data_IF_428280698753
#
_entry.id   IF_428280698753
#
_cell.length_a   1.000
_cell.length_b   1.000
_cell.length_c   1.000
_cell.angle_alpha   90.00
_cell.angle_beta   90.00
_cell.angle_gamma   90.00
#
_symmetry.space_group_name_H-M   'P 1'
#
loop_
_entity.id
_entity.type
_entity.pdbx_description
1 polymer ?
#
# COMPACT_ATOMS: atom_id res chain seq x y z
N UNK A 1 3.56 -2.20 -22.98
CA UNK A 1 3.58 -3.50 -22.86
C UNK A 1 4.73 -4.12 -23.23
N UNK A 2 5.57 -3.23 -24.46
CA UNK A 2 6.82 -3.39 -25.62
C UNK A 2 7.89 -2.83 -24.88
N UNK A 3 7.70 -1.65 -23.97
CA UNK A 3 8.70 -1.10 -23.20
C UNK A 3 8.81 0.15 -24.32
N UNK A 4 8.60 0.71 -25.20
CA UNK A 4 8.99 1.46 -26.42
C UNK A 4 8.29 3.02 -25.40
N UNK A 5 7.63 3.21 -24.56
CA UNK A 5 7.18 4.30 -23.69
C UNK A 5 5.70 4.79 -24.75
N UNK A 6 5.61 4.17 -25.06
CA UNK A 6 3.99 4.21 -25.85
C UNK A 6 2.78 3.78 -25.57
N UNK A 7 1.63 3.83 -25.37
CA UNK A 7 0.93 3.19 -24.53
C UNK A 7 0.14 2.05 -25.95
N UNK A 8 -0.20 1.21 -25.41
CA UNK A 8 -0.96 0.02 -26.27
C UNK A 8 -2.30 -0.08 -25.96
N UNK A 9 -3.02 -0.51 -26.94
CA UNK A 9 -4.43 -0.98 -26.65
C UNK A 9 -4.83 -2.32 -26.50
N UNK A 10 -5.18 -2.66 -25.61
CA UNK A 10 -5.84 -4.13 -25.04
C UNK A 10 -7.43 -4.41 -25.44
N UNK A 11 -7.82 -5.18 -26.26
CA UNK A 11 -9.03 -5.18 -26.61
C UNK A 11 -9.83 -6.60 -26.38
N UNK A 12 -10.26 -7.14 -25.50
CA UNK A 12 -11.51 -8.17 -25.11
C UNK A 12 -12.38 -8.76 -26.02
N UNK A 13 -12.00 -10.08 -26.44
CA UNK A 13 -13.03 -10.72 -27.68
C UNK A 13 -13.60 -11.96 -26.99
N UNK A 14 -14.77 -11.57 -25.83
CA UNK A 14 -14.60 -12.92 -25.10
C UNK A 14 -15.64 -14.00 -25.99
N UNK A 15 -15.57 -15.17 -25.96
CA UNK A 15 -16.27 -16.13 -26.18
C UNK A 15 -17.28 -15.92 -26.37
N UNK A 16 -18.38 -16.01 -27.15
CA UNK A 16 -19.95 -16.37 -27.16
C UNK A 16 -20.16 -17.64 -27.04
N UNK A 17 -21.50 -17.86 -26.45
CA UNK A 17 -22.20 -19.34 -26.34
C UNK A 17 -22.48 -20.08 -27.94
N UNK A 18 -21.74 -19.20 -28.87
CA UNK A 18 -21.57 -19.70 -30.31
C UNK A 18 -20.45 -20.04 -30.98
N UNK A 19 -19.26 -19.70 -29.84
CA UNK A 19 -17.74 -19.29 -30.40
C UNK A 19 -17.18 -19.92 -29.16
N UNK A 20 -16.35 -20.68 -29.38
CA UNK A 20 -16.14 -21.59 -28.08
C UNK A 20 -14.06 -21.35 -28.39
N UNK A 21 -13.95 -19.87 -28.82
CA UNK A 21 -12.43 -19.76 -28.57
C UNK A 21 -12.58 -17.85 -27.82
N UNK A 22 -12.78 -18.05 -26.94
CA UNK A 22 -12.35 -16.61 -26.26
C UNK A 22 -10.76 -16.37 -26.52
N UNK A 23 -10.72 -14.74 -26.84
CA UNK A 23 -8.98 -14.19 -26.95
C UNK A 23 -9.55 -12.95 -26.82
N UNK A 24 -7.90 -12.52 -26.48
CA UNK A 24 -7.81 -11.25 -26.35
C UNK A 24 -6.85 -10.83 -27.48
N UNK A 25 -6.87 -9.09 -28.16
CA UNK A 25 -5.91 -8.65 -28.66
C UNK A 25 -5.39 -7.05 -27.78
N UNK A 26 -4.03 -7.52 -28.13
CA UNK A 26 -3.05 -6.45 -27.60
C UNK A 26 -2.70 -5.78 -29.29
N UNK A 27 -3.05 -4.57 -29.27
CA UNK A 27 -2.44 -3.51 -30.61
C UNK A 27 -1.53 -2.50 -29.94
N UNK A 28 -0.32 -2.91 -30.46
CA UNK A 28 0.56 -2.03 -30.50
C UNK A 28 0.55 -0.52 -30.37
N UNK A 29 1.00 0.56 -29.68
CA UNK A 29 1.03 1.81 -29.69
C UNK A 29 2.09 2.36 -30.88
N UNK A 30 1.60 3.26 -31.54
CA UNK A 30 2.69 3.86 -32.84
C UNK A 30 3.04 5.26 -32.79
N UNK A 31 3.57 6.28 -32.91
CA UNK A 31 3.72 7.42 -33.36
C UNK A 31 3.45 8.19 -34.53
N UNK A 32 3.30 6.65 -35.39
CA UNK A 32 2.61 6.90 -36.66
C UNK A 32 0.98 6.92 -36.76
N UNK A 33 0.18 7.26 -37.32
CA UNK A 33 -1.13 7.29 -37.04
C UNK A 33 -1.55 6.00 -37.56
N UNK A 34 -2.76 5.39 -37.09
CA UNK A 34 -3.89 4.29 -37.47
C UNK A 34 -4.07 4.59 -38.82
N UNK A 35 -4.55 4.07 -39.48
CA UNK A 35 -5.35 3.93 -40.20
C UNK A 35 -6.85 3.96 -39.39
N UNK A 36 -8.08 4.55 -40.56
CA UNK A 36 -9.65 4.58 -39.57
C UNK A 36 -10.09 3.30 -39.11
N UNK A 37 -9.35 2.17 -39.86
CA UNK A 37 -9.65 0.64 -39.28
C UNK A 37 -8.35 0.30 -39.34
N UNK A 38 -8.77 -1.16 -39.00
CA UNK A 38 -7.57 -2.01 -38.22
C UNK A 38 -8.13 -2.99 -38.09
N UNK A 39 -7.50 -4.46 -39.16
CA UNK A 39 -8.08 -5.56 -38.99
C UNK A 39 -6.99 -6.54 -38.11
N UNK A 40 -7.90 -6.89 -37.12
CA UNK A 40 -6.88 -7.87 -35.66
C UNK A 40 -6.32 -9.44 -36.10
N UNK A 41 -7.25 -9.85 -37.10
CA UNK A 41 -6.07 -10.51 -37.82
C UNK A 41 -4.95 -11.11 -38.32
N UNK A 42 -4.19 -9.33 -38.88
CA UNK A 42 -3.19 -8.87 -39.66
C UNK A 42 -2.16 -8.74 -38.06
N UNK A 43 -2.96 -9.26 -37.21
CA UNK A 43 -1.77 -9.00 -35.95
C UNK A 43 -0.56 -9.72 -36.07
N UNK A 44 0.46 -9.46 -35.81
CA UNK A 44 2.00 -10.75 -36.64
C UNK A 44 3.01 -10.59 -35.63
N UNK A 45 3.22 -9.89 -34.54
CA UNK A 45 3.88 -9.68 -33.10
C UNK A 45 4.77 -8.33 -33.39
N UNK A 46 5.00 -7.43 -34.30
CA UNK A 46 5.73 -6.47 -34.29
C UNK A 46 4.55 -4.85 -34.62
N UNK A 47 3.43 -5.65 -34.86
CA UNK A 47 2.13 -4.18 -34.63
C UNK A 47 1.21 -4.94 -33.75
N UNK A 48 1.13 -6.03 -32.79
CA UNK A 48 0.24 -6.00 -32.20
C UNK A 48 0.45 -7.68 -32.00
N UNK A 49 -0.19 -8.65 -31.36
CA UNK A 49 -0.78 -9.81 -30.78
C UNK A 49 -2.21 -10.30 -30.62
N UNK A 50 -2.12 -11.10 -30.59
CA UNK A 50 -3.23 -12.21 -30.01
C UNK A 50 -3.03 -13.10 -28.54
N UNK A 51 -3.92 -13.03 -28.20
CA UNK A 51 -3.79 -13.79 -26.73
C UNK A 51 -5.13 -14.60 -26.39
N UNK A 52 -4.46 -16.37 -26.80
CA UNK A 52 -5.48 -17.15 -26.32
C UNK A 52 -6.00 -17.78 -25.04
N UNK A 53 -6.92 -17.65 -25.40
CA UNK A 53 -8.12 -18.02 -24.00
C UNK A 53 -7.49 -19.47 -23.67
N UNK A 54 -7.96 -20.47 -22.43
CA UNK A 54 -7.70 -21.78 -22.06
C UNK A 54 -8.92 -22.50 -22.53
N UNK A 55 -10.00 -21.92 -22.12
CA UNK A 55 -11.59 -22.78 -22.39
C UNK A 55 -12.71 -22.09 -22.52
N UNK A 56 -13.07 -22.95 -23.47
CA UNK A 56 -14.49 -22.89 -24.58
C UNK A 56 -15.40 -21.72 -24.15
N UNK A 57 -15.85 -21.68 -22.56
CA UNK A 57 -16.72 -21.02 -22.01
C UNK A 57 -15.91 -20.15 -20.67
N UNK A 58 -14.41 -20.05 -20.72
CA UNK A 58 -14.19 -18.63 -19.89
C UNK A 58 -14.35 -18.15 -19.82
N UNK A 59 -14.74 -17.38 -21.03
CA UNK A 59 -15.07 -16.22 -21.07
C UNK A 59 -13.71 -14.95 -20.86
N UNK A 60 -13.01 -15.38 -21.46
CA UNK A 60 -11.78 -14.49 -21.35
C UNK A 60 -11.80 -13.10 -22.07
N UNK A 61 -10.99 -12.14 -21.47
CA UNK A 61 -10.93 -10.99 -22.09
C UNK A 61 -12.72 -10.62 -22.03
N UNK A 62 -13.58 -10.70 -20.99
CA UNK A 62 -14.36 -10.22 -20.92
C UNK A 62 -14.33 -9.09 -19.90
N UNK A 63 -13.31 -8.74 -19.23
CA UNK A 63 -12.38 -7.28 -18.79
C UNK A 63 -11.08 -7.93 -18.85
N UNK A 64 -10.45 -6.23 -19.63
CA UNK A 64 -8.98 -6.11 -19.88
C UNK A 64 -8.89 -4.89 -19.08
N UNK A 65 -7.31 -4.53 -18.38
CA UNK A 65 -6.83 -3.69 -18.25
C UNK A 65 -5.41 -3.36 -18.40
N UNK A 66 -5.16 -2.12 -18.35
CA UNK A 66 -3.03 -2.34 -17.85
C UNK A 66 -3.32 -2.73 -16.52
N UNK A 67 -2.15 -3.37 -15.85
CA UNK A 67 -1.52 -3.99 -14.65
C UNK A 67 -0.81 -3.06 -14.24
N UNK A 68 0.14 -1.56 -14.66
CA UNK A 68 1.41 -1.15 -14.32
C UNK A 68 2.53 -2.55 -14.50
N UNK A 69 3.41 -1.79 -13.75
CA UNK A 69 4.27 -2.82 -13.54
C UNK A 69 4.66 -3.69 -12.40
N UNK A 70 4.04 -4.50 -12.68
CA UNK A 70 3.33 -5.63 -11.36
C UNK A 70 5.09 -6.38 -10.82
N UNK A 71 5.40 -6.94 -11.69
CA UNK A 71 7.02 -7.99 -11.50
C UNK A 71 8.57 -6.38 -11.37
N UNK A 72 7.91 -5.43 -11.21
CA UNK A 72 9.27 -4.13 -10.84
C UNK A 72 10.74 -4.66 -12.22
N UNK A 73 10.10 -4.94 -13.47
CA UNK A 73 11.14 -5.01 -14.09
C UNK A 73 11.16 -4.23 -15.43
N UNK A 74 10.02 -2.43 -15.01
CA UNK A 74 10.54 -1.38 -15.86
C UNK A 74 9.19 -1.45 -16.98
N UNK A 75 8.83 -2.45 -17.12
CA UNK A 75 7.69 -2.75 -18.36
C UNK A 75 6.51 -3.01 -17.99
N UNK A 76 5.46 -2.22 -18.67
CA UNK A 76 4.07 -2.34 -18.07
C UNK A 76 3.23 -3.43 -18.48
N UNK A 77 2.09 -4.45 -17.65
CA UNK A 77 2.16 -5.76 -17.44
C UNK A 77 0.28 -5.29 -18.01
N UNK A 78 0.09 -6.29 -18.39
CA UNK A 78 -1.65 -6.55 -18.80
C UNK A 78 -2.57 -7.22 -17.73
N UNK A 79 -3.93 -7.13 -17.49
CA UNK A 79 -4.50 -8.23 -16.62
C UNK A 79 -5.84 -8.57 -17.73
N UNK A 80 -5.93 -9.55 -17.78
CA UNK A 80 -7.22 -10.11 -18.27
C UNK A 80 -7.79 -11.22 -17.42
N UNK A 81 -8.98 -10.51 -17.31
CA UNK A 81 -10.57 -11.65 -16.64
C UNK A 81 -10.96 -12.71 -17.69
N UNK A 82 -11.55 -13.72 -17.00
CA UNK A 82 -12.23 -14.78 -17.49
C UNK A 82 -13.28 -15.33 -16.19
N UNK A 83 -13.86 -14.49 -15.99
CA UNK A 83 -15.25 -14.92 -14.63
C UNK A 83 -15.86 -16.25 -14.95
N UNK A 84 -16.32 -16.92 -16.45
CA UNK A 84 -17.14 -17.96 -16.96
C UNK A 84 -15.60 -19.51 -16.38
N UNK A 85 -14.35 -19.07 -16.36
CA UNK A 85 -13.44 -19.82 -16.27
C UNK A 85 -14.14 -21.10 -14.82
N UNK A 86 -13.91 -22.19 -15.03
CA UNK A 86 -14.24 -22.99 -13.60
C UNK A 86 -12.83 -24.57 -13.87
N UNK A 87 -12.99 -24.84 -12.27
CA UNK A 87 -12.65 -26.61 -12.60
C UNK A 87 -13.41 -27.41 -12.15
N UNK A 88 -12.53 -28.78 -12.61
CA UNK A 88 -13.61 -29.86 -11.98
C UNK A 88 -14.09 -29.97 -10.37
N UNK A 89 -15.29 -29.96 -10.24
CA UNK A 89 -15.65 -29.20 -8.93
C UNK A 89 -15.73 -27.77 -8.25
N UNK A 90 -15.34 -26.67 -9.36
CA UNK A 90 -15.69 -25.22 -8.94
C UNK A 90 -16.31 -24.75 -10.46
N UNK A 91 -16.87 -24.76 -10.91
CA UNK A 91 -17.52 -24.37 -11.67
C UNK A 91 -17.81 -22.73 -11.47
N UNK A 92 -17.47 -21.75 -12.42
CA UNK A 92 -17.38 -20.33 -12.38
C UNK A 92 -17.01 -19.36 -11.41
N UNK A 93 -15.90 -20.09 -10.68
CA UNK A 93 -15.52 -19.49 -9.69
C UNK A 93 -14.24 -18.54 -10.45
N UNK A 94 -13.93 -18.46 -11.81
CA UNK A 94 -13.51 -17.68 -12.22
C UNK A 94 -11.80 -17.69 -12.26
N UNK A 95 -11.20 -17.14 -13.53
CA UNK A 95 -10.06 -16.91 -13.88
C UNK A 95 -9.56 -15.58 -14.11
N UNK A 96 -8.39 -15.18 -13.37
CA UNK A 96 -7.81 -13.85 -14.32
C UNK A 96 -6.06 -14.07 -14.66
N UNK A 97 -5.90 -13.55 -15.80
CA UNK A 97 -4.28 -13.72 -16.18
C UNK A 97 -3.83 -12.55 -16.48
N UNK A 98 -2.25 -12.60 -15.66
CA UNK A 98 -1.21 -11.62 -15.68
C UNK A 98 -0.63 -11.69 -16.84
N UNK A 99 -0.31 -10.76 -17.96
CA UNK A 99 0.69 -11.06 -19.03
C UNK A 99 1.68 -10.33 -18.73
N UNK A 100 3.27 -10.66 -18.57
CA UNK A 100 4.65 -9.54 -18.50
C UNK A 100 4.45 -9.16 -19.23
N UNK A 101 5.27 -7.76 -19.44
CA UNK A 101 5.65 -6.98 -20.48
C UNK A 101 6.68 -6.99 -21.03
N UNK A 102 7.20 -6.93 -22.49
CA UNK A 102 8.92 -7.38 -22.39
C UNK A 102 8.99 -6.23 -23.85
N UNK A 103 10.31 -6.02 -23.31
CA UNK A 103 11.21 -5.67 -24.65
C UNK A 103 12.04 -6.44 -25.48
N UNK A 104 11.73 -7.66 -25.39
CA UNK A 104 12.01 -8.68 -26.39
C UNK A 104 10.63 -8.87 -27.55
N UNK A 105 9.37 -8.45 -27.31
CA UNK A 105 8.71 -8.15 -27.87
C UNK A 105 7.88 -9.48 -28.29
N UNK A 106 6.72 -9.73 -28.34
CA UNK A 106 5.76 -11.05 -28.42
C UNK A 106 5.54 -11.51 -30.17
N UNK A 107 5.58 -13.03 -30.06
CA UNK A 107 4.83 -14.00 -31.16
C UNK A 107 3.59 -13.30 -31.32
N UNK A 108 3.28 -13.80 -32.83
CA UNK A 108 1.53 -13.08 -32.99
C UNK A 108 0.59 -13.89 -32.24
N UNK A 109 0.70 -14.97 -31.87
CA UNK A 109 -0.10 -15.65 -30.88
C UNK A 109 0.52 -16.03 -29.52
N UNK A 110 -0.26 -15.63 -28.52
CA UNK A 110 0.57 -16.22 -27.06
C UNK A 110 -0.61 -16.72 -26.96
N UNK A 111 -0.57 -18.02 -25.77
CA UNK A 111 -1.33 -19.06 -25.23
C UNK A 111 -1.57 -18.82 -23.85
N UNK A 112 -2.50 -18.25 -23.31
CA UNK A 112 -2.44 -18.16 -21.86
C UNK A 112 -2.09 -18.86 -20.78
N UNK A 113 -2.93 -20.26 -21.50
CA UNK A 113 -2.59 -21.74 -20.79
C UNK A 113 -0.90 -21.93 -20.97
N UNK A 114 0.54 -21.19 -21.55
CA UNK A 114 1.44 -21.08 -21.17
C UNK A 114 2.13 -20.25 -20.41
N UNK A 115 1.41 -19.55 -19.48
CA UNK A 115 2.33 -18.86 -18.19
C UNK A 115 2.56 -19.51 -17.31
N UNK A 116 4.17 -19.15 -16.83
CA UNK A 116 5.16 -20.07 -16.33
C UNK A 116 5.81 -19.28 -15.15
N UNK A 117 5.12 -17.57 -14.68
CA UNK A 117 6.03 -16.84 -13.68
C UNK A 117 6.84 -16.07 -14.16
N UNK A 118 7.73 -16.20 -15.61
CA UNK A 118 8.62 -15.56 -15.83
C UNK A 118 7.60 -14.48 -16.78
N UNK A 119 6.43 -14.73 -17.77
CA UNK A 119 6.02 -14.25 -18.55
C UNK A 119 4.51 -13.85 -18.44
N UNK A 120 4.39 -14.48 -17.11
CA UNK A 120 2.92 -13.91 -16.66
C UNK A 120 2.80 -15.12 -15.60
N UNK A 121 1.54 -15.05 -15.06
CA UNK A 121 0.91 -15.95 -14.16
C UNK A 121 -1.23 -15.79 -14.48
N UNK A 122 -1.24 -17.15 -13.79
CA UNK A 122 -2.77 -16.65 -13.00
C UNK A 122 -3.01 -16.90 -12.24
N UNK A 123 -4.32 -16.22 -12.13
CA UNK A 123 -5.18 -16.22 -10.55
C UNK A 123 -6.05 -16.40 -10.37
N UNK A 124 -6.33 -17.44 -9.75
CA UNK A 124 -7.50 -18.70 -9.49
C UNK A 124 -8.66 -17.64 -8.31
N UNK A 125 -9.84 -17.95 -8.65
CA UNK A 125 -10.65 -18.31 -7.89
C UNK A 125 -11.03 -19.07 -6.77
N UNK A 126 -11.40 -18.51 -6.18
CA UNK A 126 -12.26 -19.46 -4.58
C UNK A 126 -13.18 -20.52 -4.63
N UNK A 127 -13.87 -19.79 -4.60
CA UNK A 127 -15.60 -20.92 -4.62
C UNK A 127 -16.38 -20.73 -5.73
N UNK A 128 -17.42 -21.68 -5.90
CA UNK A 128 -18.61 -22.06 -7.26
C UNK A 128 -19.19 -20.83 -7.09
N UNK A 129 -19.54 -19.90 -8.47
CA UNK A 129 -20.01 -18.64 -8.80
C UNK A 129 -19.10 -17.85 -8.03
N UNK A 130 -18.34 -17.49 -7.69
CA UNK A 130 -17.94 -16.24 -7.67
C UNK A 130 -17.65 -15.56 -8.40
N UNK A 131 -17.36 -16.11 -9.39
CA UNK A 131 -17.57 -15.03 -10.93
C UNK A 131 -15.92 -14.05 -10.59
N UNK A 132 -15.02 -14.69 -10.10
CA UNK A 132 -14.05 -14.13 -10.04
C UNK A 132 -13.05 -13.36 -11.50
N UNK A 133 -12.38 -11.95 -12.15
CA UNK A 133 -12.47 -11.32 -13.00
C UNK A 133 -13.78 -10.92 -13.49
N UNK A 134 -14.76 -10.98 -13.66
CA UNK A 134 -15.83 -9.82 -13.73
C UNK A 134 -15.47 -8.82 -14.00
N UNK A 135 -14.43 -8.24 -13.31
CA UNK A 135 -13.84 -6.71 -13.39
C UNK A 135 -12.62 -7.00 -13.38
N UNK A 136 -11.15 -6.57 -13.67
CA UNK A 136 -10.17 -6.69 -13.33
C UNK A 136 -9.45 -4.94 -13.65
N UNK A 137 -8.67 -4.44 -12.94
CA UNK A 137 -7.61 -3.41 -13.20
C UNK A 137 -6.09 -3.50 -12.43
N UNK A 138 -5.14 -2.35 -13.48
CA UNK A 138 -4.20 -2.29 -12.13
C UNK A 138 -4.57 -1.30 -10.99
N UNK A 139 -4.12 -1.26 -10.21
CA UNK A 139 -4.28 -0.87 -8.84
C UNK A 139 -3.50 0.54 -8.48
N UNK A 140 -2.44 0.57 -9.16
CA UNK A 140 -1.39 1.32 -8.56
C UNK A 140 -0.12 0.38 -7.35
N UNK A 141 0.05 1.50 -6.75
CA UNK A 141 1.30 0.99 -5.45
C UNK A 141 0.10 1.52 -4.26
N UNK A 142 -0.47 0.80 -4.05
CA UNK A 142 -1.63 0.51 -2.59
C UNK A 142 -0.62 0.68 -1.76
N UNK A 143 -0.02 -0.43 -1.41
CA UNK A 143 0.82 -0.78 -0.21
C UNK A 143 1.71 0.32 0.13
N UNK A 144 2.29 0.74 -0.78
CA UNK A 144 3.57 2.26 -1.17
C UNK A 144 5.08 0.94 -0.87
N UNK A 145 4.99 0.13 -1.20
CA UNK A 145 6.36 -0.74 -1.51
C UNK A 145 7.04 -0.35 -2.80
N UNK A 146 6.11 0.49 -4.17
CA UNK A 146 6.93 1.05 -5.28
C UNK A 146 6.77 0.18 -6.17
N UNK A 147 5.78 -0.98 -6.32
CA UNK A 147 5.44 -1.81 -7.43
C UNK A 147 4.20 -1.65 -7.66
N UNK A 148 3.31 -1.72 -9.14
CA UNK A 148 2.10 -1.67 -8.80
C UNK A 148 1.32 -2.94 -8.65
N UNK A 149 0.16 -2.90 -8.18
CA UNK A 149 -0.61 -3.69 -7.30
C UNK A 149 -1.74 -3.81 -8.17
N UNK A 150 -2.88 -5.30 -8.21
CA UNK A 150 -3.80 -5.36 -8.83
C UNK A 150 -5.19 -5.33 -8.16
N UNK A 151 -6.65 -5.12 -9.06
CA UNK A 151 -7.59 -5.52 -8.18
C UNK A 151 -8.62 -6.26 -9.19
N UNK A 152 -9.00 -7.12 -8.91
CA UNK A 152 -10.04 -8.67 -9.09
C UNK A 152 -11.27 -8.25 -7.85
N UNK A 153 -12.85 -8.09 -9.26
CA UNK A 153 -13.86 -8.32 -9.00
C UNK A 153 -14.44 -9.35 -8.75
N UNK A 154 -15.28 -10.02 -7.91
CA UNK A 154 -15.45 -11.09 -8.16
C UNK A 154 -17.54 -11.19 -6.99
N UNK A 155 -18.15 -10.40 -8.18
CA UNK A 155 -19.42 -10.31 -7.38
C UNK A 155 -20.22 -11.38 -6.91
N UNK A 156 -19.69 -12.29 -7.02
CA UNK A 156 -20.93 -14.08 -6.92
C UNK A 156 -21.02 -14.53 -5.35
N UNK A 157 -20.05 -13.93 -4.94
CA UNK A 157 -20.22 -14.53 -3.36
C UNK A 157 -21.39 -13.97 -2.11
N UNK A 158 -21.20 -14.55 -1.45
CA UNK A 158 -21.81 -14.83 0.07
C UNK A 158 -23.66 -13.74 -0.11
N UNK A 159 -24.54 -14.43 -0.54
CA UNK A 159 -25.69 -14.13 -1.07
C UNK A 159 -25.68 -13.04 -2.11
N UNK A 160 -24.25 -12.90 -2.76
CA UNK A 160 -24.64 -11.87 -3.97
C UNK A 160 -24.00 -10.74 -3.25
N UNK A 161 -23.76 -10.93 -2.06
CA UNK A 161 -22.77 -9.46 -1.37
C UNK A 161 -21.52 -9.02 -2.56
N UNK A 162 -20.90 -10.09 -2.82
CA UNK A 162 -19.66 -9.49 -3.54
C UNK A 162 -18.51 -9.58 -3.23
N UNK A 163 -17.45 -9.52 -3.75
CA UNK A 163 -15.90 -9.41 -3.00
C UNK A 163 -15.04 -8.93 -4.18
N UNK A 164 -14.17 -8.21 -3.49
CA UNK A 164 -12.67 -7.47 -4.13
C UNK A 164 -11.53 -8.33 -3.72
N UNK A 165 -10.11 -8.43 -4.72
CA UNK A 165 -8.83 -9.02 -4.07
C UNK A 165 -8.18 -8.04 -4.82
N UNK A 166 -7.46 -7.52 -3.72
CA UNK A 166 -6.29 -6.58 -3.76
C UNK A 166 -5.04 -7.61 -4.49
N UNK A 167 -4.04 -7.69 -4.99
CA UNK A 167 -2.88 -8.64 -5.38
C UNK A 167 -1.40 -7.61 -5.49
N UNK A 168 -0.60 -8.02 -4.20
CA UNK A 168 0.45 -6.79 -4.47
C UNK A 168 1.18 -7.62 -5.60
N UNK A 169 2.00 -6.36 -6.05
CA UNK A 169 2.99 -6.62 -6.98
C UNK A 169 4.68 -6.94 -6.08
N UNK A 170 5.22 -7.69 -6.85
CA UNK A 170 6.39 -8.72 -6.70
C UNK A 170 7.28 -8.53 -7.43
N UNK A 171 8.45 -8.06 -7.39
CA UNK A 171 10.09 -7.59 -7.58
C UNK A 171 10.39 -9.34 -7.24
N UNK A 172 9.95 -10.26 -6.40
CA UNK A 172 10.66 -11.67 -6.33
C UNK A 172 10.56 -12.30 -7.51
N UNK A 173 9.04 -12.11 -8.26
CA UNK A 173 8.86 -12.75 -9.03
C UNK A 173 7.11 -13.46 -8.64
N UNK A 174 6.99 -14.19 -9.30
CA UNK A 174 5.55 -14.65 -9.57
C UNK A 174 5.20 -16.00 -9.65
N UNK A 175 5.11 -17.33 -8.96
CA UNK A 175 4.08 -18.72 -9.49
C UNK A 175 4.10 -18.69 -10.81
N UNK A 176 3.63 -19.92 -11.81
CA UNK A 176 2.64 -19.64 -12.34
C UNK A 176 0.93 -19.51 -12.21
N UNK A 177 0.99 -19.71 -11.09
CA UNK A 177 -0.79 -19.79 -10.52
C UNK A 177 -0.51 -19.38 -9.27
N UNK A 178 -1.08 -18.19 -9.16
CA UNK A 178 -1.81 -17.76 -7.39
C UNK A 178 -3.07 -17.65 -7.17
N UNK A 179 -3.52 -18.49 -6.29
CA UNK A 179 -4.75 -18.81 -5.69
C UNK A 179 -5.11 -17.67 -4.50
N UNK A 180 -6.52 -16.94 -4.72
CA UNK A 180 -6.68 -16.02 -4.31
C UNK A 180 -7.22 -16.03 -2.31
N UNK A 181 -7.24 -17.95 -2.34
CA UNK A 181 -7.67 -18.18 -0.80
C UNK A 181 -6.10 -18.20 -0.18
N UNK A 182 -4.91 -17.98 -0.34
CA UNK A 182 -3.54 -17.78 -0.07
C UNK A 182 -2.81 -16.33 0.35
N UNK A 183 -4.50 -15.28 -0.41
CA UNK A 183 -3.63 -13.99 0.40
C UNK A 183 -3.95 -13.88 2.08
N UNK A 184 -2.32 -13.65 2.41
CA UNK A 184 -2.22 -13.53 4.06
C UNK A 184 -2.21 -11.79 4.27
N UNK A 185 -2.53 -11.04 3.54
CA UNK A 185 -1.93 -9.35 4.02
C UNK A 185 -0.84 -8.97 3.52
N UNK A 186 0.42 -10.13 3.49
CA UNK A 186 1.50 -10.03 2.87
C UNK A 186 1.83 -9.80 1.38
N UNK A 187 0.64 -10.79 0.78
CA UNK A 187 0.70 -10.43 -0.84
C UNK A 187 -0.70 -10.32 -1.20
N UNK A 188 -1.39 -9.30 -0.60
CA UNK A 188 -2.41 -9.24 -1.11
C UNK A 188 -3.65 -9.10 0.10
N UNK A 189 -5.22 -8.98 -0.22
CA UNK A 189 -6.17 -9.04 0.89
C UNK A 189 -7.59 -9.29 0.17
N UNK A 190 -8.77 -9.01 0.53
CA UNK A 190 -10.06 -9.41 0.19
C UNK A 190 -10.76 -8.41 0.88
N UNK A 191 -11.81 -8.04 0.15
CA UNK A 191 -12.53 -6.78 0.65
C UNK A 191 -13.74 -7.47 0.79
N UNK A 192 -14.64 -7.77 2.09
CA UNK A 192 -15.69 -8.14 1.64
C UNK A 192 -16.93 -7.30 1.39
N UNK A 193 -18.10 -7.20 0.19
CA UNK A 193 -18.99 -6.42 0.26
C UNK A 193 -19.91 -6.89 1.52
N UNK A 194 -20.92 -5.39 1.98
CA UNK A 194 -21.72 -5.21 2.93
C UNK A 194 -23.00 -6.12 3.46
N UNK A 195 -23.65 -5.76 2.62
CA UNK A 195 -24.36 -6.33 2.52
C UNK A 195 -25.60 -7.65 1.11
N UNK A 196 -26.05 -8.44 0.94
CA UNK A 196 -26.54 -9.26 0.20
C UNK A 196 -27.05 -9.05 -0.82
N UNK A 197 -26.70 -8.99 -2.25
CA UNK A 197 -27.41 -8.64 -3.94
C UNK A 197 -26.29 -7.43 -3.84
N UNK A 198 -25.55 -6.66 -3.07
CA UNK A 198 -25.04 -5.57 -3.28
C UNK A 198 -24.06 -5.43 -4.91
N UNK A 199 -23.53 -6.84 -4.93
CA UNK A 199 -23.12 -7.14 -6.03
C UNK A 199 -21.42 -6.41 -5.90
N UNK A 200 -21.12 -5.88 -4.82
CA UNK A 200 -19.83 -5.61 -4.61
C UNK A 200 -18.52 -6.02 -5.90
N UNK A 201 -17.67 -5.46 -6.32
CA UNK A 201 -16.67 -6.05 -7.33
C UNK A 201 -17.11 -6.17 -8.71
N UNK A 202 -18.49 -5.78 -8.70
CA UNK A 202 -19.12 -5.76 -10.50
C UNK A 202 -18.35 -4.62 -11.17
N UNK A 203 -17.72 -3.59 -10.81
CA UNK A 203 -16.49 -2.78 -11.22
C UNK A 203 -15.79 -2.42 -10.44
N UNK A 204 -14.59 -2.14 -10.60
CA UNK A 204 -13.33 -2.51 -9.83
C UNK A 204 -11.94 -1.71 -10.50
N UNK A 205 -11.43 -0.56 -10.45
CA UNK A 205 -10.41 0.81 -10.59
C UNK A 205 -9.69 1.08 -9.88
N UNK A 206 -8.30 1.30 -9.96
CA UNK A 206 -7.30 2.10 -9.56
C UNK A 206 -8.07 3.91 -9.50
N UNK A 207 -7.93 4.54 -8.59
CA UNK A 207 -8.20 5.78 -7.79
C UNK A 207 -7.42 6.46 -8.51
N UNK A 208 -6.11 6.44 -8.53
CA UNK A 208 -5.03 7.48 -7.85
C UNK A 208 -4.94 7.86 -6.30
N UNK A 209 -3.82 8.40 -6.36
CA UNK A 209 -3.71 9.18 -4.81
C UNK A 209 -4.96 10.26 -4.47
N UNK A 210 -6.33 10.27 -4.50
CA UNK A 210 -7.14 10.94 -4.27
C UNK A 210 -7.00 11.64 -3.01
N UNK A 211 -6.39 11.11 -2.16
CA UNK A 211 -6.63 11.89 -0.76
C UNK A 211 -5.26 12.75 -0.35
N UNK A 212 -4.14 12.51 -1.03
CA UNK A 212 -3.19 12.98 -1.12
C UNK A 212 -2.06 12.73 -0.29
N UNK A 213 -2.16 11.51 0.03
CA UNK A 213 -1.11 11.19 0.83
C UNK A 213 0.25 9.89 0.41
N UNK A 214 0.34 10.17 -1.20
CA UNK A 214 1.09 9.62 -1.74
C UNK A 214 1.02 8.27 -1.99
N UNK A 215 -0.04 7.36 -1.77
CA UNK A 215 -0.39 5.96 -2.02
C UNK A 215 -1.55 6.17 -3.12
N UNK A 216 -1.61 5.05 -3.93
CA UNK A 216 -2.71 4.78 -4.83
C UNK A 216 -3.90 4.22 -4.18
N UNK A 217 -5.16 4.67 -4.32
CA UNK A 217 -6.67 4.67 -3.60
C UNK A 217 -7.48 3.31 -4.61
N UNK A 218 -8.21 2.79 -4.34
CA UNK A 218 -8.98 1.97 -4.84
C UNK A 218 -10.55 2.60 -5.38
N UNK A 219 -11.55 2.48 -6.32
CA UNK A 219 -12.22 2.51 -6.34
C UNK A 219 -13.27 1.30 -6.48
N UNK A 220 -14.06 0.68 -6.05
CA UNK A 220 -15.57 -0.68 -5.96
C UNK A 220 -16.67 -0.16 -5.82
N UNK A 221 -17.01 -0.50 -7.20
CA UNK A 221 -18.69 -0.56 -7.26
C UNK A 221 -19.69 -1.73 -7.11
N UNK A 222 -20.42 -1.47 -6.28
CA UNK A 222 -21.65 -1.99 -6.27
C UNK A 222 -22.99 -1.75 -6.46
N UNK A 223 -23.57 -1.98 -7.71
CA UNK A 223 -24.45 -1.56 -8.39
C UNK A 223 -25.88 -1.77 -8.10
N UNK A 224 -25.92 -2.98 -6.92
CA UNK A 224 -27.00 -3.44 -6.53
C UNK A 224 -27.46 -2.88 -4.57
N UNK A 225 -26.08 -2.09 -4.35
CA UNK A 225 -26.22 -1.53 -2.91
C UNK A 225 -27.48 -0.73 -2.34
N UNK A 226 -28.17 -1.64 -1.07
CA UNK A 226 -29.47 -1.03 -0.50
C UNK A 226 -29.07 -0.16 0.58
N UNK A 227 -29.93 0.91 0.74
CA UNK A 227 -31.21 0.81 1.43
C UNK A 227 -32.70 0.82 0.48
N UNK A 228 -32.78 1.28 -0.67
CA UNK A 228 -34.19 1.25 -1.55
C UNK A 228 -33.52 1.33 -3.26
N UNK A 229 -34.20 0.05 -3.62
CA UNK A 229 -34.18 0.29 -5.22
C UNK A 229 -33.24 0.18 -5.85
N UNK A 230 -32.21 -0.62 -6.00
CA UNK A 230 -31.12 -0.91 -6.61
C UNK A 230 -29.57 0.68 -7.08
N UNK A 231 -30.12 1.49 -6.07
CA UNK A 231 -29.80 2.96 -6.03
C UNK A 231 -28.08 2.53 -6.35
N UNK A 232 -27.42 1.45 -5.88
CA UNK A 232 -25.58 1.54 -6.17
C UNK A 232 -25.24 2.49 -5.16
N UNK A 233 -23.92 1.75 -4.96
CA UNK A 233 -22.64 2.59 -4.13
C UNK A 233 -21.53 2.58 -5.15
N UNK A 234 -20.38 3.21 -4.31
CA UNK A 234 -19.50 3.37 -4.84
C UNK A 234 -18.42 3.58 -3.92
N UNK A 235 -17.06 2.88 -3.25
CA UNK A 235 -16.69 2.82 -2.16
C UNK A 235 -15.04 3.37 -2.60
N UNK A 236 -14.89 4.14 -1.84
CA UNK A 236 -13.21 4.81 -2.24
C UNK A 236 -12.30 3.96 -1.20
N UNK A 237 -11.40 3.01 -1.12
CA UNK A 237 -10.01 2.08 -0.33
C UNK A 237 -8.85 2.51 -0.42
N UNK A 238 -8.81 4.02 0.35
CA UNK A 238 -7.36 4.19 0.57
C UNK A 238 -6.20 3.45 0.65
N UNK A 239 -5.47 3.75 -0.31
CA UNK A 239 -4.27 2.71 -0.01
C UNK A 239 -3.15 2.75 1.51
N UNK A 240 -2.59 2.11 1.66
CA UNK A 240 -1.90 1.85 3.32
C UNK A 240 -0.51 1.63 2.98
N UNK A 241 0.57 1.72 3.94
CA UNK A 241 1.85 1.67 3.83
C UNK A 241 1.61 0.70 4.68
N UNK A 242 1.83 -0.84 5.17
CA UNK A 242 2.12 -1.98 6.33
C UNK A 242 3.28 -0.87 6.99
N UNK A 243 3.26 -1.22 8.94
CA UNK A 243 3.88 -0.67 9.60
C UNK A 243 5.43 -1.60 9.26
N UNK A 244 6.75 -0.61 9.03
CA UNK A 244 7.68 -0.94 9.35
C UNK A 244 8.11 -1.55 10.71
N UNK A 245 8.58 -2.94 11.16
CA UNK A 245 8.96 -3.83 12.20
C UNK A 245 10.23 -4.13 12.16
N UNK A 246 10.84 -3.93 13.42
CA UNK A 246 12.16 -5.03 13.12
C UNK A 246 11.87 -6.29 14.48
N UNK A 247 12.73 -6.64 14.52
CA UNK A 247 12.65 -8.49 14.95
C UNK A 247 12.37 -8.53 16.33
N UNK A 248 13.41 -9.35 16.96
CA UNK A 248 13.73 -9.53 18.57
C UNK A 248 15.12 -8.89 19.15
N UNK A 249 15.91 -8.35 18.34
CA UNK A 249 16.97 -7.94 18.60
C UNK A 249 17.58 -6.68 17.80
N UNK A 250 18.53 -6.22 18.25
CA UNK A 250 18.81 -4.18 17.37
C UNK A 250 19.06 -4.82 15.99
N UNK A 251 18.01 -4.24 15.85
CA UNK A 251 17.48 -3.73 14.16
C UNK A 251 18.50 -2.08 13.10
N UNK A 252 18.17 -2.51 12.48
CA UNK A 252 18.28 -1.08 11.43
C UNK A 252 17.13 -0.96 10.38
N UNK A 253 16.27 -0.27 10.59
CA UNK A 253 15.45 0.48 9.87
C UNK A 253 15.22 1.84 9.54
N UNK A 254 14.98 1.67 7.96
CA UNK A 254 14.88 2.90 7.23
C UNK A 254 13.68 2.93 6.54
N UNK A 255 13.25 4.33 6.88
CA UNK A 255 11.25 5.00 6.29
C UNK A 255 11.90 4.96 5.01
N UNK A 256 10.69 6.09 4.18
CA UNK A 256 10.88 6.33 3.21
C UNK A 256 10.91 7.94 2.62
N UNK A 257 10.63 8.74 1.79
CA UNK A 257 9.93 9.74 2.14
C UNK A 257 8.34 10.17 1.96
N UNK A 258 7.88 9.27 2.18
CA UNK A 258 6.07 9.15 2.50
C UNK A 258 6.31 9.10 4.30
N UNK A 259 4.74 9.30 4.70
CA UNK A 259 4.53 8.77 6.21
C UNK A 259 4.89 7.63 6.70
N UNK A 260 5.17 7.48 7.43
CA UNK A 260 5.76 5.80 7.69
C UNK A 260 5.16 5.16 9.25
N UNK A 261 4.96 4.35 9.43
CA UNK A 261 5.12 3.56 11.06
C UNK A 261 5.84 2.53 11.34
N UNK A 262 6.74 3.24 12.04
CA UNK A 262 8.16 2.62 12.35
C UNK A 262 8.09 1.91 14.15
N UNK A 263 8.51 0.44 13.91
CA UNK A 263 8.41 -0.08 15.37
C UNK A 263 9.45 -1.26 15.85
N UNK A 264 10.69 -0.74 16.07
CA UNK A 264 11.88 -1.34 16.49
C UNK A 264 11.56 -2.49 17.13
N UNK A 265 10.77 -2.56 18.37
CA UNK A 265 10.21 -3.43 19.13
C UNK A 265 11.71 -3.67 20.28
N UNK A 266 12.47 -4.76 20.26
CA UNK A 266 13.31 -5.06 21.27
C UNK A 266 14.61 -5.38 20.55
N UNK A 267 16.09 -5.05 21.05
CA UNK A 267 16.95 -4.38 21.01
C UNK A 267 17.02 -2.93 21.28
N UNK A 268 18.82 -2.72 20.60
CA UNK A 268 18.80 -1.20 20.95
C UNK A 268 18.98 -1.03 19.30
N UNK A 269 17.82 -0.42 19.07
CA UNK A 269 17.34 -0.25 17.37
C UNK A 269 18.05 1.00 16.86
N UNK A 270 18.35 0.93 15.42
CA UNK A 270 18.16 2.05 14.88
C UNK A 270 17.01 2.19 13.67
N UNK A 271 16.60 3.66 13.96
CA UNK A 271 15.32 3.91 13.18
C UNK A 271 15.61 5.18 12.29
N UNK A 272 15.33 5.59 11.16
CA UNK A 272 15.56 6.56 10.38
C UNK A 272 14.10 6.87 9.35
N UNK A 273 13.37 7.73 9.93
CA UNK A 273 12.12 7.44 9.15
C UNK A 273 12.05 7.92 8.06
N UNK A 274 13.13 9.30 8.13
CA UNK A 274 13.32 9.71 6.09
C UNK A 274 12.69 10.95 6.32
N UNK A 275 11.85 10.98 5.14
CA UNK A 275 10.90 12.42 4.36
C UNK A 275 9.34 12.12 5.12
N UNK A 276 8.53 12.88 5.49
CA UNK A 276 7.35 12.50 5.81
C UNK A 276 6.56 12.80 6.89
N UNK A 277 5.51 12.18 7.24
CA UNK A 277 5.05 13.02 8.82
C UNK A 277 4.62 11.23 9.43
N UNK A 278 6.33 11.15 10.01
CA UNK A 278 6.42 9.68 10.80
C UNK A 278 5.75 9.47 12.29
N UNK A 279 5.96 7.88 12.22
CA UNK A 279 5.21 7.89 13.93
C UNK A 279 6.25 6.63 14.19
N UNK A 280 7.19 7.24 15.10
CA UNK A 280 8.52 6.18 15.00
C UNK A 280 8.28 5.73 16.25
N UNK A 281 8.26 4.29 16.59
CA UNK A 281 8.61 3.88 18.11
C UNK A 281 10.27 2.87 18.25
N UNK A 282 10.94 3.30 19.45
CA UNK A 282 11.97 2.25 19.75
C UNK A 282 11.70 1.18 20.08
N UNK A 283 11.40 1.02 21.12
CA UNK A 283 10.79 -0.45 21.96
C UNK A 283 11.27 -0.13 23.14
N UNK A 284 11.90 -1.39 23.57
CA UNK A 284 13.05 -1.89 24.48
C UNK A 284 14.24 -1.90 24.39
N UNK A 285 15.38 -1.46 25.23
CA UNK A 285 16.76 -1.41 24.56
C UNK A 285 16.75 0.18 24.07
N UNK A 286 18.41 0.55 24.29
CA UNK A 286 18.49 1.64 24.24
C UNK A 286 18.78 2.20 22.46
N UNK A 287 17.62 3.43 22.63
CA UNK A 287 17.25 3.01 20.64
C UNK A 287 17.83 4.55 20.40
N UNK A 288 18.45 4.22 19.00
CA UNK A 288 18.70 5.77 17.93
C UNK A 288 17.39 6.14 16.85
N UNK A 289 16.49 7.05 17.69
CA UNK A 289 15.60 7.59 16.38
C UNK A 289 15.88 8.70 15.67
N UNK A 290 15.66 8.59 14.15
CA UNK A 290 16.12 10.45 14.09
C UNK A 290 14.45 10.17 13.03
N UNK A 291 14.05 11.15 13.15
CA UNK A 291 12.56 11.67 12.39
C UNK A 291 12.69 12.03 11.12
N UNK A 292 13.52 12.49 10.30
CA UNK A 292 13.96 13.45 9.54
C UNK A 292 13.41 14.52 8.46
N UNK A 293 12.89 14.35 7.72
CA UNK A 293 11.93 15.65 7.22
C UNK A 293 10.47 15.75 7.65
N UNK A 294 9.69 16.23 8.34
CA UNK A 294 8.46 16.98 8.31
C UNK A 294 7.72 16.97 9.53
N UNK A 295 6.90 16.51 10.10
CA UNK A 295 6.23 16.15 11.28
C UNK A 295 6.09 14.99 11.75
N UNK A 296 7.07 14.78 12.89
CA UNK A 296 7.33 13.27 13.25
C UNK A 296 7.02 13.15 14.87
N UNK A 297 6.15 12.18 14.74
CA UNK A 297 6.29 12.04 16.31
C UNK A 297 6.79 11.08 16.97
N UNK A 298 7.96 11.25 17.90
CA UNK A 298 8.76 10.07 18.27
C UNK A 298 8.56 9.62 19.58
N UNK A 299 8.99 8.34 19.62
CA UNK A 299 8.70 7.59 21.50
C UNK A 299 9.72 6.84 21.12
N UNK A 300 10.70 6.48 22.58
CA UNK A 300 12.30 6.44 22.51
C UNK A 300 11.28 4.71 22.89
N UNK A 301 11.61 4.75 24.23
CA UNK A 301 10.74 3.55 24.68
C UNK A 301 10.91 3.31 25.95
N UNK A 302 11.43 1.94 26.58
CA UNK A 302 11.69 1.68 27.60
C UNK A 302 13.99 1.82 27.44
N UNK A 303 14.51 2.38 28.23
CA UNK A 303 15.80 2.71 27.77
C UNK A 303 16.48 3.91 27.87
N UNK A 304 17.55 4.00 28.06
CA UNK A 304 18.10 5.35 27.62
C UNK A 304 18.42 5.84 25.57
N UNK A 305 17.58 6.43 25.89
CA UNK A 305 17.10 6.25 24.09
C UNK A 305 17.87 7.92 23.27
N UNK A 306 18.39 7.91 22.63
CA UNK A 306 18.79 9.25 21.62
C UNK A 306 18.23 9.78 20.58
N UNK A 307 17.30 10.90 20.47
CA UNK A 307 16.18 11.16 19.64
C UNK A 307 16.67 12.35 18.77
N UNK A 308 16.05 12.16 17.51
CA UNK A 308 16.59 13.67 16.78
C UNK A 308 15.07 13.72 15.97
N UNK A 309 14.27 14.72 15.87
CA UNK A 309 13.21 15.56 14.94
C UNK A 309 13.85 15.80 13.70
N UNK A 310 14.90 16.41 13.37
CA UNK A 310 15.62 16.74 12.20
C UNK A 310 14.78 18.18 12.16
N UNK A 311 13.99 18.34 10.53
CA UNK A 311 13.41 18.94 10.22
C UNK A 311 11.57 19.24 9.94
N UNK A 312 11.46 20.16 10.48
CA UNK A 312 9.75 20.80 10.96
C UNK A 312 9.11 20.61 12.31
N UNK A 313 8.25 20.44 12.40
CA UNK A 313 7.92 20.56 13.79
C UNK A 313 7.52 19.21 14.75
N UNK A 314 7.98 18.64 15.57
CA UNK A 314 8.06 17.35 15.86
C UNK A 314 7.58 17.31 17.20
N UNK A 315 7.12 15.96 17.42
CA UNK A 315 6.59 15.52 18.80
C UNK A 315 7.01 14.73 20.05
N UNK A 316 7.73 15.24 20.77
CA UNK A 316 8.57 13.74 21.49
C UNK A 316 7.94 13.51 22.42
N UNK A 317 7.66 12.20 22.88
CA UNK A 317 6.60 11.38 23.86
C UNK A 317 7.31 10.49 25.19
N UNK A 318 7.18 11.36 25.86
CA UNK A 318 7.72 10.89 26.84
C UNK A 318 6.49 10.13 27.71
N UNK A 319 7.65 8.97 28.83
CA UNK A 319 5.92 8.22 29.42
C UNK A 319 6.81 7.62 30.62
N UNK A 320 6.14 6.89 31.51
CA UNK A 320 6.82 6.59 32.91
C UNK A 320 7.36 4.99 32.74
N UNK A 321 8.57 5.04 33.02
CA UNK A 321 9.73 3.80 32.77
C UNK A 321 10.47 4.09 31.37
N UNK A 322 10.10 5.11 31.13
CA UNK A 322 11.14 5.42 29.71
C UNK A 322 12.75 5.32 29.32
N UNK A 323 12.92 5.66 31.07
CA UNK A 323 14.32 6.05 31.53
C UNK A 323 14.78 7.67 31.00
N UNK A 324 16.63 7.51 30.86
CA UNK A 324 16.95 8.89 30.69
C UNK A 324 17.34 8.81 29.19
N UNK A 325 16.42 9.61 28.60
CA UNK A 325 16.41 10.17 27.03
C UNK A 325 16.80 11.20 26.82
N UNK A 326 18.01 11.70 25.52
CA UNK A 326 18.61 12.71 25.08
C UNK A 326 17.96 12.83 23.62
N UNK A 327 17.03 14.09 23.69
CA UNK A 327 16.80 14.95 22.27
C UNK A 327 17.70 15.69 22.14
N UNK A 328 18.66 15.56 20.70
CA UNK A 328 19.59 16.09 20.33
C UNK A 328 19.44 17.85 19.27
N UNK A 329 18.45 17.96 18.76
CA UNK A 329 18.34 18.72 17.59
C UNK A 329 16.71 19.31 18.15
N UNK A 330 16.38 20.01 19.40
CA UNK A 330 14.91 20.19 19.59
C UNK A 330 14.96 21.86 19.27
N UNK A 331 13.84 22.62 18.91
CA UNK A 331 13.86 23.34 17.83
C UNK A 331 14.98 24.15 17.18
N UNK A 332 16.19 23.57 16.84
CA UNK A 332 17.61 23.87 16.58
C UNK A 332 17.44 24.38 14.64
N UNK A 333 16.37 23.97 14.46
CA UNK A 333 16.20 24.11 12.84
C UNK A 333 15.77 25.65 12.53
N UNK A 334 16.68 26.40 11.46
CA UNK A 334 16.26 27.56 10.49
C UNK A 334 14.93 27.29 10.09
N UNK A 335 14.27 26.44 9.58
CA UNK A 335 13.15 26.64 8.76
C UNK A 335 11.68 26.78 9.53
N UNK A 336 11.74 27.23 10.94
CA UNK A 336 10.53 27.32 11.46
C UNK A 336 9.69 26.97 11.87
N UNK A 337 9.67 25.34 12.23
CA UNK A 337 9.35 24.85 13.33
C UNK A 337 9.68 24.88 14.28
N UNK A 338 8.59 24.21 15.09
CA UNK A 338 8.29 24.21 16.50
C UNK A 338 8.26 22.70 17.20
N UNK A 339 8.87 22.14 18.05
CA UNK A 339 9.06 20.97 18.70
C UNK A 339 8.28 21.11 20.06
N UNK A 340 7.39 19.57 20.27
CA UNK A 340 6.82 19.89 21.13
C UNK A 340 7.36 18.24 22.18
N UNK A 341 7.28 18.99 23.48
CA UNK A 341 7.31 17.91 24.23
C UNK A 341 5.92 17.07 25.07
N UNK A 342 5.56 16.24 24.66
CA UNK A 342 4.17 15.11 24.96
C UNK A 342 4.44 14.72 26.09
N UNK A 343 3.48 14.92 27.49
CA UNK A 343 3.75 14.91 28.76
C UNK A 343 2.46 14.53 29.46
N UNK A 344 1.44 14.05 27.99
CA UNK A 344 -0.27 13.58 28.48
C UNK A 344 -0.20 12.07 29.40
N UNK A 345 0.67 11.68 28.63
CA UNK A 345 1.14 10.33 28.85
C UNK A 345 1.63 9.86 30.53
N UNK A 346 1.73 11.34 31.14
CA UNK A 346 2.56 11.26 32.35
C UNK A 346 1.19 12.36 33.52
N UNK A 347 -0.05 12.46 32.77
CA UNK A 347 -1.25 13.39 33.65
C UNK A 347 -0.27 14.18 33.84
N UNK A 348 0.45 15.04 33.26
CA UNK A 348 0.65 16.72 33.83
C UNK A 348 -0.40 17.63 33.13
N UNK A 349 -0.83 18.28 33.91
CA UNK A 349 -2.00 19.58 33.27
C UNK A 349 -0.94 20.43 33.04
N UNK A 350 -1.91 21.67 32.92
CA UNK A 350 -1.39 23.29 33.15
C UNK A 350 -1.67 23.23 34.40
N UNK A 351 -2.40 23.07 35.22
CA UNK A 351 -2.53 23.53 36.63
C UNK A 351 -0.93 23.07 37.67
N UNK A 352 -0.71 22.01 37.28
CA UNK A 352 0.22 20.95 38.03
C UNK A 352 1.62 21.04 37.35
N UNK A 353 1.92 21.89 36.66
CA UNK A 353 3.03 21.42 35.42
C UNK A 353 4.17 22.69 36.31
N UNK A 354 4.17 23.95 36.80
CA UNK A 354 5.13 23.97 38.51
C UNK A 354 5.39 23.50 39.03
N UNK A 355 4.93 22.30 39.33
CA UNK A 355 4.94 21.82 40.56
C UNK A 355 5.46 20.25 40.13
N UNK A 356 5.45 19.91 39.15
CA UNK A 356 5.52 18.73 38.66
C UNK A 356 6.95 18.45 37.39
N UNK A 357 6.94 19.31 36.49
CA UNK A 357 7.93 19.83 35.93
C UNK A 357 9.07 20.84 36.52
N UNK A 358 10.68 20.30 36.80
CA UNK A 358 11.86 20.59 36.75
C UNK A 358 12.51 21.29 35.35
N UNK A 359 12.61 22.47 35.13
CA UNK A 359 14.48 22.40 34.01
C UNK A 359 15.15 23.23 34.52
N UNK A 360 16.38 22.74 34.27
CA UNK A 360 17.54 23.23 34.90
C UNK A 360 18.56 23.34 33.82
N UNK A 361 19.26 24.13 33.66
CA UNK A 361 20.83 24.65 32.93
C UNK A 361 21.56 23.41 33.16
N UNK A 362 22.23 23.44 32.05
CA UNK A 362 23.44 22.60 32.16
C UNK A 362 24.48 22.95 30.75
N UNK A 363 24.48 24.23 31.11
CA UNK A 363 25.22 24.97 30.28
C UNK A 363 24.57 25.31 28.41
N UNK A 364 25.11 24.06 27.88
CA UNK A 364 24.35 24.30 25.89
C UNK A 364 23.29 23.11 26.39
N UNK A 365 23.12 22.42 27.31
CA UNK A 365 22.03 21.40 27.55
C UNK A 365 21.09 21.84 28.36
N UNK A 366 20.08 21.62 28.37
CA UNK A 366 18.54 21.92 29.33
C UNK A 366 18.03 19.87 29.92
N UNK A 367 18.76 20.08 31.11
CA UNK A 367 18.10 18.87 31.86
C UNK A 367 16.50 18.88 32.51
N UNK A 368 15.83 18.28 31.72
CA UNK A 368 14.23 18.45 31.95
C UNK A 368 13.65 17.06 32.83
N UNK A 369 13.14 17.55 34.50
CA UNK A 369 12.47 16.33 35.04
C UNK A 369 11.58 16.37 35.43
N UNK A 370 10.58 15.48 35.13
CA UNK A 370 8.92 15.57 35.79
C UNK A 370 9.00 14.24 36.67
N UNK A 371 8.38 14.94 38.00
CA UNK A 371 7.87 14.34 38.93
C UNK A 371 6.19 14.30 39.15
N UNK A 372 5.87 12.81 39.03
CA UNK A 372 4.35 12.51 38.72
C UNK A 372 4.10 11.25 38.96
N UNK A 373 3.53 11.24 39.68
CA UNK A 373 3.04 9.62 40.25
C UNK A 373 4.01 8.81 40.36
N UNK A 374 5.13 9.15 41.57
CA UNK A 374 6.10 8.39 41.89
C UNK A 374 6.89 7.71 40.65
N UNK A 375 7.30 8.41 39.96
CA UNK A 375 8.13 8.51 38.61
C UNK A 375 9.41 9.50 38.56
N UNK A 376 10.36 9.34 38.55
CA UNK A 376 11.59 10.61 38.12
C UNK A 376 12.01 10.70 36.68
N UNK A 377 10.49 10.89 36.00
CA UNK A 377 10.94 10.91 34.21
C UNK A 377 12.62 12.26 34.17
N UNK A 378 13.95 11.69 33.21
CA UNK A 378 15.05 12.93 33.38
C UNK A 378 15.26 12.29 31.72
N UNK A 379 14.53 13.37 31.02
CA UNK A 379 15.76 13.70 29.58
C UNK A 379 16.62 15.17 29.63
N UNK A 380 17.35 14.85 28.34
CA UNK A 380 18.34 16.16 28.04
C UNK A 380 17.88 16.45 26.93
N UNK A 381 17.60 18.05 26.51
CA UNK A 381 17.42 18.78 25.17
C UNK A 381 18.73 19.34 25.24
N UNK A 382 19.33 18.85 23.59
CA UNK A 382 20.74 19.13 23.39
C UNK A 382 20.80 20.72 22.73
N UNK A 383 21.72 21.81 23.30
CA UNK A 383 21.84 22.86 22.69
C UNK A 383 21.04 23.65 22.79
N UNK A 384 19.84 23.60 23.53
CA UNK A 384 18.97 24.47 23.92
C UNK A 384 18.83 24.93 25.77
N UNK A 385 19.05 26.27 25.77
CA UNK A 385 19.35 27.15 27.20
C UNK A 385 17.94 26.68 27.66
N UNK A 386 17.93 26.89 29.24
CA UNK A 386 16.87 26.74 30.29
C UNK A 386 16.03 27.52 29.96
N UNK A 387 16.31 28.74 29.59
CA UNK A 387 15.65 30.11 29.10
C UNK A 387 14.97 29.92 28.12
N UNK A 388 15.13 28.81 27.18
CA UNK A 388 14.44 28.74 25.47
C UNK A 388 13.58 27.46 25.73
N UNK A 389 13.22 26.71 26.86
CA UNK A 389 12.03 25.66 27.10
C UNK A 389 11.43 26.65 28.47
N UNK A 390 9.48 26.88 27.89
CA UNK A 390 8.51 26.83 28.73
C UNK A 390 7.20 25.80 28.68
N UNK A 391 6.37 26.43 29.25
CA UNK A 391 5.28 25.80 28.99
C UNK A 391 4.40 25.55 27.44
N UNK A 392 4.85 26.02 26.79
CA UNK A 392 4.38 26.40 25.30
C UNK A 392 4.48 25.30 24.48
N UNK A 393 6.20 24.88 24.90
CA UNK A 393 6.54 23.57 24.23
C UNK A 393 6.38 22.17 24.76
N UNK A 394 5.44 22.10 25.55
CA UNK A 394 4.85 20.92 25.95
C UNK A 394 3.08 20.69 25.99
N UNK A 395 2.90 19.44 25.63
CA UNK A 395 1.49 19.52 25.37
C UNK A 395 1.16 18.44 26.58
N UNK A 396 0.03 19.00 27.98
CA UNK A 396 -0.17 18.83 28.58
C UNK A 396 -1.71 18.22 28.69
N UNK A 397 -1.88 17.48 29.37
CA UNK A 397 -3.58 16.72 29.78
C UNK A 397 -4.52 18.21 30.35
N UNK A 398 -5.45 18.02 29.55
CA UNK A 398 -6.37 19.36 29.57
C UNK A 398 -7.47 19.34 30.12
#
# INVERSE_FOLDING_TARGET
>A
VNGDGIDDVTIGVPGSRYSYESRSYVVLGSSASFTASLDLSSLDGANGFRLDGIGAVDRSGWSVAGAGDVNADGVEDLIIGAWGAGREGQEYAGESYVVFGSTAGFAANFNLAALDGGDGFRIVGIDEFDFSGTSVAGAGDVNGDGIDDLIIGAPGLNGEAGESYVVFGSAAGFDASLDLSSLDGATGFRIDGIEGTDHSGSSVAGAGDVNGDGLDDLIIGAPDGYPFDDAGESYVVFGFRPPIRGGPGPDELAGTEFNDRMFGRAGDDVLDGGAGRDRLKGGWGDDRIVGGAGRDRIVGGLGDDVLSGGGGSDVFVFGSGFGSDRVRDFDAEPAGGQDKIDLRRLEVTEASFRDDVTIADRGEDTRVSVEGQGTVLCYNVSGVGDNSIDVSDFLLLA
#
